data_IF_530809805018
#
_entry.id   IF_530809805018
#
_cell.length_a   1.000
_cell.length_b   1.000
_cell.length_c   1.000
_cell.angle_alpha   90.00
_cell.angle_beta   90.00
_cell.angle_gamma   90.00
#
_symmetry.space_group_name_H-M   'P 1'
#
loop_
_entity.id
_entity.type
_entity.pdbx_description
1 polymer ?
#
# COMPACT_ATOMS: atom_id res chain seq x y z
N UNK A 1 -60.32 -39.54 -32.17
CA UNK A 1 -59.13 -40.24 -30.53
C UNK A 1 -58.23 -41.00 -31.36
N UNK A 2 -56.92 -40.14 -31.43
CA UNK A 2 -55.86 -39.22 -29.78
C UNK A 2 -54.57 -38.98 -30.86
N UNK A 3 -54.22 -37.73 -30.80
CA UNK A 3 -53.58 -37.16 -31.24
C UNK A 3 -52.88 -36.33 -30.03
N UNK A 4 -52.80 -36.88 -29.14
CA UNK A 4 -52.15 -35.45 -28.13
C UNK A 4 -50.70 -36.42 -26.64
N UNK A 5 -49.99 -37.15 -27.16
CA UNK A 5 -48.56 -37.99 -26.94
C UNK A 5 -47.67 -37.07 -26.98
N UNK A 6 -46.84 -35.73 -27.84
CA UNK A 6 -46.18 -35.55 -28.47
C UNK A 6 -45.40 -34.30 -27.84
N UNK A 7 -45.98 -34.00 -26.58
CA UNK A 7 -46.20 -32.05 -26.27
C UNK A 7 -45.55 -31.92 -25.35
N UNK A 8 -45.11 -33.18 -24.40
CA UNK A 8 -44.84 -33.43 -22.47
C UNK A 8 -43.40 -33.44 -22.35
N UNK A 9 -43.00 -33.78 -23.27
CA UNK A 9 -41.31 -34.48 -23.07
C UNK A 9 -40.67 -32.95 -23.45
N UNK A 10 -40.79 -32.26 -24.07
CA UNK A 10 -39.73 -30.81 -24.31
C UNK A 10 -39.66 -29.73 -23.74
N UNK A 11 -40.81 -29.48 -22.36
CA UNK A 11 -40.65 -28.99 -21.51
C UNK A 11 -39.34 -29.52 -20.23
N UNK A 12 -38.98 -30.40 -20.00
CA UNK A 12 -38.44 -31.28 -19.15
C UNK A 12 -37.01 -31.03 -19.02
N UNK A 13 -36.74 -30.93 -20.15
CA UNK A 13 -34.83 -30.64 -20.76
C UNK A 13 -34.83 -29.33 -20.82
N UNK A 14 -34.95 -28.44 -20.28
CA UNK A 14 -34.91 -27.31 -20.11
C UNK A 14 -34.67 -26.12 -18.61
N UNK A 15 -35.07 -27.31 -17.89
CA UNK A 15 -34.68 -27.24 -16.35
C UNK A 15 -33.43 -26.99 -15.95
N UNK A 16 -32.73 -28.09 -16.53
CA UNK A 16 -31.21 -28.46 -15.82
C UNK A 16 -30.21 -27.82 -16.19
N UNK A 17 -30.61 -26.70 -16.99
CA UNK A 17 -29.69 -26.00 -17.35
C UNK A 17 -29.62 -24.40 -16.07
N UNK A 18 -29.95 -24.45 -15.28
CA UNK A 18 -30.07 -23.29 -14.49
C UNK A 18 -29.14 -23.79 -13.26
N UNK A 19 -29.01 -25.24 -12.60
CA UNK A 19 -28.37 -25.71 -11.48
C UNK A 19 -26.81 -25.52 -11.22
N UNK A 20 -26.57 -24.49 -11.84
CA UNK A 20 -24.65 -24.31 -12.33
C UNK A 20 -24.26 -23.04 -11.74
N UNK A 21 -24.91 -22.02 -11.88
CA UNK A 21 -24.19 -20.89 -10.94
C UNK A 21 -25.00 -20.32 -10.31
N UNK A 22 -24.32 -20.39 -8.45
CA UNK A 22 -25.16 -19.41 -7.45
C UNK A 22 -24.92 -17.79 -7.59
N UNK A 23 -26.20 -17.43 -7.26
CA UNK A 23 -26.44 -16.10 -7.25
C UNK A 23 -25.17 -15.17 -6.92
N UNK A 24 -24.55 -15.77 -5.91
CA UNK A 24 -23.26 -15.37 -5.02
C UNK A 24 -22.51 -15.12 -5.83
N UNK A 25 -22.47 -16.62 -6.83
CA UNK A 25 -21.11 -16.56 -7.99
C UNK A 25 -20.89 -15.75 -8.80
N UNK A 26 -22.09 -15.08 -9.04
CA UNK A 26 -22.42 -14.25 -10.58
C UNK A 26 -22.02 -12.98 -9.95
N UNK A 27 -23.16 -12.78 -8.89
CA UNK A 27 -22.76 -11.33 -8.50
C UNK A 27 -20.98 -10.90 -8.02
N UNK A 28 -20.21 -11.98 -7.40
CA UNK A 28 -19.17 -11.90 -7.21
C UNK A 28 -18.19 -11.67 -8.51
N UNK A 29 -18.52 -12.75 -9.49
CA UNK A 29 -17.88 -12.58 -11.34
C UNK A 29 -17.97 -10.76 -11.43
N UNK A 30 -19.50 -10.51 -11.18
CA UNK A 30 -19.74 -9.05 -11.88
C UNK A 30 -18.94 -8.21 -11.21
N UNK A 31 -19.07 -8.15 -9.77
CA UNK A 31 -18.31 -7.33 -9.10
C UNK A 31 -16.85 -7.06 -9.39
N UNK A 32 -16.17 -8.75 -9.64
CA UNK A 32 -14.54 -7.75 -10.20
C UNK A 32 -14.75 -7.48 -11.82
N UNK A 33 -15.42 -8.07 -12.35
CA UNK A 33 -15.53 -7.16 -13.94
C UNK A 33 -15.67 -5.84 -13.66
N UNK A 34 -16.51 -5.37 -13.27
CA UNK A 34 -16.89 -3.99 -13.44
C UNK A 34 -16.10 -3.12 -12.27
N UNK A 35 -15.46 -3.74 -11.36
CA UNK A 35 -14.46 -3.41 -10.59
C UNK A 35 -13.08 -2.89 -11.56
N UNK A 36 -12.92 -3.84 -12.37
CA UNK A 36 -11.85 -4.02 -12.60
C UNK A 36 -12.14 -2.65 -14.11
N UNK A 37 -13.50 -2.52 -14.93
CA UNK A 37 -13.50 -2.04 -16.32
C UNK A 37 -13.61 -0.37 -15.86
N UNK A 38 -14.34 -0.43 -14.71
CA UNK A 38 -15.01 0.99 -14.63
C UNK A 38 -14.56 1.61 -13.03
N UNK A 39 -13.57 0.84 -11.73
CA UNK A 39 -13.66 1.30 -10.42
C UNK A 39 -12.08 1.46 -10.52
N UNK A 40 -11.32 0.49 -10.58
CA UNK A 40 -9.95 0.64 -10.37
C UNK A 40 -9.64 1.90 -11.86
N UNK A 41 -9.73 1.90 -13.06
CA UNK A 41 -9.11 2.93 -13.90
C UNK A 41 -9.71 4.14 -13.45
N UNK A 42 -11.08 4.40 -12.82
CA UNK A 42 -11.51 5.81 -12.25
C UNK A 42 -10.97 5.91 -10.70
N UNK A 43 -9.81 5.34 -10.39
CA UNK A 43 -9.83 5.69 -8.61
C UNK A 43 -8.50 5.45 -8.93
N UNK A 44 -7.50 4.80 -10.10
CA UNK A 44 -6.33 5.70 -10.28
C UNK A 44 -5.75 6.60 -10.79
N UNK A 45 -7.00 7.42 -11.48
CA UNK A 45 -6.80 8.79 -11.93
C UNK A 45 -6.93 9.79 -10.80
N UNK A 46 -7.87 9.21 -10.05
CA UNK A 46 -7.90 10.13 -8.34
C UNK A 46 -7.06 11.05 -8.20
N UNK A 47 -6.95 11.89 -7.29
CA UNK A 47 -6.11 12.97 -6.70
C UNK A 47 -7.06 12.57 -5.04
N UNK A 48 -8.04 11.98 -4.94
CA UNK A 48 -8.31 11.91 -3.30
C UNK A 48 -8.04 10.83 -2.81
N UNK A 49 -6.65 10.28 -2.24
CA UNK A 49 -6.40 9.40 -1.32
C UNK A 49 -7.16 8.83 0.00
N UNK A 50 -7.98 9.81 0.24
CA UNK A 50 -9.19 9.70 1.52
C UNK A 50 -10.23 8.98 0.99
N UNK A 51 -10.90 9.16 -0.10
CA UNK A 51 -11.87 8.28 -0.82
C UNK A 51 -11.52 6.85 -1.21
N UNK A 52 -10.40 6.49 -1.10
CA UNK A 52 -9.62 5.30 -0.83
C UNK A 52 -10.06 4.30 0.40
N UNK A 53 -9.54 5.18 1.14
CA UNK A 53 -9.78 4.58 2.75
C UNK A 53 -11.65 4.63 3.47
N UNK A 54 -11.90 5.35 2.41
CA UNK A 54 -13.08 5.02 2.68
C UNK A 54 -14.09 3.52 2.25
N UNK A 55 -13.79 3.91 1.27
CA UNK A 55 -13.68 2.59 0.37
C UNK A 55 -13.67 1.29 0.08
N UNK A 56 -12.08 1.43 1.03
CA UNK A 56 -11.80 -0.24 1.91
C UNK A 56 -12.25 -0.19 2.80
N UNK A 57 -12.97 0.35 3.68
CA UNK A 57 -13.30 0.35 4.86
C UNK A 57 -14.94 -0.35 4.47
N UNK A 58 -15.55 0.46 3.73
CA UNK A 58 -16.93 0.42 3.34
C UNK A 58 -17.20 -0.70 2.84
N UNK A 59 -16.73 -1.14 1.39
CA UNK A 59 -17.00 -1.97 0.19
C UNK A 59 -16.29 -3.81 0.87
N UNK A 60 -15.86 -3.70 2.06
CA UNK A 60 -15.00 -5.12 2.85
C UNK A 60 -16.41 -5.98 3.08
N UNK A 61 -17.49 -5.04 3.63
CA UNK A 61 -18.44 -5.51 4.57
C UNK A 61 -19.76 -6.15 3.50
N UNK A 62 -19.21 -5.84 2.13
CA UNK A 62 -20.25 -6.28 1.26
C UNK A 62 -19.34 -7.20 0.33
N UNK A 63 -18.33 -7.21 0.06
CA UNK A 63 -17.51 -7.98 -1.09
C UNK A 63 -16.86 -9.31 -0.64
N UNK A 64 -16.13 -9.09 0.66
CA UNK A 64 -15.80 -10.72 1.37
C UNK A 64 -16.44 -11.91 1.06
N UNK A 65 -17.69 -11.29 1.79
CA UNK A 65 -19.07 -12.82 1.83
C UNK A 65 -18.94 -13.37 0.42
N UNK A 66 -18.74 -12.85 -0.99
CA UNK A 66 -18.80 -13.31 -2.04
C UNK A 66 -17.68 -14.57 -2.34
N UNK A 67 -16.63 -14.49 -1.67
CA UNK A 67 -15.58 -14.97 -1.64
C UNK A 67 -16.06 -17.15 -2.27
N UNK A 68 -15.11 -17.67 -3.11
CA UNK A 68 -14.18 -17.45 -3.47
C UNK A 68 -13.84 -16.75 -4.83
N UNK A 69 -14.93 -16.24 -5.60
CA UNK A 69 -14.56 -15.34 -6.71
C UNK A 69 -14.44 -13.96 -6.46
N UNK A 70 -14.54 -13.27 -5.67
CA UNK A 70 -14.30 -12.03 -5.27
C UNK A 70 -12.61 -11.78 -4.62
N UNK A 71 -11.95 -13.13 -4.66
CA UNK A 71 -10.85 -13.04 -3.99
C UNK A 71 -9.66 -12.33 -4.79
N UNK A 72 -9.39 -12.08 -6.37
CA UNK A 72 -8.71 -10.80 -6.88
C UNK A 72 -9.28 -9.44 -6.47
N UNK A 73 -10.43 -9.12 -5.99
CA UNK A 73 -10.72 -7.55 -5.62
C UNK A 73 -10.26 -7.43 -4.10
N UNK A 74 -10.03 -8.75 -3.21
CA UNK A 74 -10.04 -8.31 -1.89
C UNK A 74 -8.56 -7.58 -1.45
N UNK A 75 -7.11 -7.61 -2.10
CA UNK A 75 -6.06 -7.39 -1.71
C UNK A 75 -6.10 -5.53 -1.86
N UNK A 76 -6.77 -5.60 -2.72
CA UNK A 76 -7.15 -4.22 -3.02
C UNK A 76 -7.83 -3.50 -1.88
N UNK A 77 -8.74 -3.99 -1.76
CA UNK A 77 -9.86 -3.37 -0.33
C UNK A 77 -9.12 -3.42 0.75
N UNK A 78 -8.06 -4.48 1.05
CA UNK A 78 -7.35 -4.82 2.25
C UNK A 78 -6.11 -4.14 2.59
N UNK A 79 -5.99 -3.49 1.12
CA UNK A 79 -4.26 -2.96 1.16
C UNK A 79 -4.62 -1.68 1.74
N UNK A 80 -6.07 -1.23 1.05
CA UNK A 80 -6.59 0.67 1.12
C UNK A 80 -6.84 0.86 2.90
N UNK A 81 -7.77 -0.21 3.14
CA UNK A 81 -8.40 -0.48 4.41
C UNK A 81 -7.54 -0.27 6.00
N UNK A 82 -6.54 -1.09 5.26
CA UNK A 82 -5.22 -1.34 6.28
C UNK A 82 -4.55 0.00 6.13
N UNK A 83 -3.99 0.90 5.00
CA UNK A 83 -3.18 1.72 5.23
C UNK A 83 -3.56 2.71 6.25
N UNK A 84 -5.40 3.16 6.03
CA UNK A 84 -5.72 4.20 6.68
C UNK A 84 -5.83 4.02 8.45
N UNK A 85 -5.81 2.78 9.04
CA UNK A 85 -5.86 2.27 9.98
C UNK A 85 -4.11 2.14 10.80
N UNK A 86 -2.90 2.33 9.32
CA UNK A 86 -1.60 2.77 10.04
C UNK A 86 -1.57 4.17 10.35
N UNK A 87 -2.29 5.22 9.34
CA UNK A 87 -2.58 5.90 9.56
C UNK A 87 -2.79 6.96 10.58
N UNK A 88 -4.00 5.89 11.13
CA UNK A 88 -4.32 6.40 12.34
C UNK A 88 -3.47 5.85 13.47
N UNK A 89 -2.08 4.70 13.23
CA UNK A 89 -1.34 4.69 14.21
C UNK A 89 -0.14 5.59 14.04
N UNK A 90 -0.05 6.19 13.15
CA UNK A 90 0.89 7.47 12.65
C UNK A 90 0.67 8.65 13.04
N UNK A 91 -0.87 8.74 13.28
CA UNK A 91 -1.46 9.95 14.29
C UNK A 91 -0.46 9.95 15.92
N UNK A 92 -0.94 8.54 16.11
CA UNK A 92 -0.73 8.44 17.45
C UNK A 92 0.68 8.28 17.74
N UNK A 93 1.44 7.83 16.90
CA UNK A 93 3.14 7.93 16.88
C UNK A 93 3.45 9.57 16.87
N UNK A 94 2.86 10.15 16.07
CA UNK A 94 3.41 11.85 16.43
C UNK A 94 2.61 12.26 17.85
N UNK A 95 1.60 11.38 18.07
CA UNK A 95 0.82 12.09 19.63
C UNK A 95 2.02 11.65 20.57
N UNK A 96 2.68 10.73 20.54
CA UNK A 96 3.07 10.43 21.40
C UNK A 96 4.70 11.01 21.18
N UNK A 97 5.40 11.33 20.44
CA UNK A 97 6.59 12.13 20.56
C UNK A 97 6.61 13.16 20.97
N UNK A 98 5.60 13.92 20.89
CA UNK A 98 5.45 15.35 21.70
C UNK A 98 4.94 15.07 22.98
N UNK A 99 4.52 14.09 23.37
CA UNK A 99 3.85 14.22 24.80
C UNK A 99 5.05 14.00 25.50
N UNK A 100 6.41 12.80 24.93
CA UNK A 100 7.83 12.81 25.16
C UNK A 100 8.56 13.69 25.46
N UNK A 101 8.35 14.73 24.38
CA UNK A 101 8.98 16.43 24.42
C UNK A 101 8.53 16.89 25.43
N UNK A 102 7.23 16.73 26.19
CA UNK A 102 6.93 17.79 27.23
C UNK A 102 7.04 16.71 28.63
N UNK A 103 7.79 16.19 28.85
CA UNK A 103 7.73 14.31 29.76
C UNK A 103 6.13 14.22 30.22
N UNK A 104 5.27 14.17 29.31
CA UNK A 104 3.80 13.68 29.72
C UNK A 104 3.82 12.20 29.63
N UNK A 105 4.31 11.33 30.46
CA UNK A 105 4.08 10.21 30.66
C UNK A 105 3.00 9.48 30.53
N UNK A 106 1.86 10.36 30.70
CA UNK A 106 0.23 9.75 31.06
C UNK A 106 -0.20 9.67 29.64
N UNK A 107 0.16 10.99 28.93
CA UNK A 107 -0.33 11.24 27.86
C UNK A 107 0.60 10.43 25.91
N UNK A 108 1.68 10.23 27.01
CA UNK A 108 2.79 9.25 25.68
C UNK A 108 2.22 7.51 26.16
N UNK A 109 2.00 7.13 27.25
CA UNK A 109 1.61 5.90 27.40
C UNK A 109 -0.09 5.85 26.48
N UNK A 110 -0.90 6.57 26.74
CA UNK A 110 -2.15 6.38 26.05
C UNK A 110 -2.02 6.49 24.58
N UNK A 111 -1.21 7.39 24.36
CA UNK A 111 -0.91 7.54 22.66
C UNK A 111 -0.47 5.98 21.94
N UNK A 112 0.23 5.77 23.03
CA UNK A 112 1.42 4.30 22.64
C UNK A 112 0.28 3.46 22.47
N UNK A 113 -0.62 2.82 23.43
CA UNK A 113 -1.68 2.38 23.36
C UNK A 113 -2.26 2.60 22.04
N UNK A 114 -2.87 3.46 22.12
CA UNK A 114 -3.34 3.72 20.25
C UNK A 114 -3.15 3.49 19.14
N UNK A 115 -1.45 3.39 19.25
CA UNK A 115 -0.86 3.43 18.19
C UNK A 115 -0.76 1.66 18.06
N UNK A 116 -0.46 1.42 19.31
CA UNK A 116 -0.40 -0.44 18.66
C UNK A 116 -1.99 -1.26 18.27
N UNK A 117 -3.10 -0.45 19.08
CA UNK A 117 -4.44 -0.94 18.45
C UNK A 117 -4.32 -0.56 17.35
N UNK A 118 -4.28 0.31 16.44
CA UNK A 118 -4.72 0.33 15.34
C UNK A 118 -3.26 0.24 14.29
N UNK A 119 -2.38 -0.18 14.89
CA UNK A 119 -1.47 -1.10 14.15
C UNK A 119 -1.82 -2.49 14.11
N UNK A 120 -2.62 -3.27 14.85
CA UNK A 120 -3.05 -4.50 14.79
C UNK A 120 -4.17 -4.01 14.03
N UNK A 121 -5.23 -3.37 13.98
CA UNK A 121 -6.25 -3.39 13.11
C UNK A 121 -5.26 -3.48 11.38
N UNK A 122 -4.62 -2.61 11.70
CA UNK A 122 -3.94 -2.78 9.62
C UNK A 122 -3.05 -3.96 9.88
N UNK A 123 -2.59 -4.49 10.04
CA UNK A 123 -2.01 -5.60 10.24
C UNK A 123 -2.77 -7.16 9.87
N UNK A 124 -4.32 -6.75 10.94
CA UNK A 124 -5.12 -8.00 10.53
C UNK A 124 -5.76 -7.60 9.05
N UNK A 125 -6.18 -6.62 8.57
CA UNK A 125 -6.47 -6.41 7.04
C UNK A 125 -6.13 -6.42 6.15
N UNK A 126 -4.91 -6.38 6.32
CA UNK A 126 -3.63 -6.22 5.19
C UNK A 126 -3.13 -7.93 5.42
N UNK A 127 -3.31 -8.51 6.44
CA UNK A 127 -3.11 -10.22 6.28
C UNK A 127 -4.16 -11.06 5.65
N UNK A 128 -5.52 -10.17 5.86
CA UNK A 128 -6.78 -10.78 5.51
C UNK A 128 -6.32 -10.88 3.56
N UNK A 129 -5.54 -9.92 3.16
CA UNK A 129 -5.69 -9.60 1.61
C UNK A 129 -4.94 -11.01 1.54
N UNK A 130 -3.33 -10.83 2.07
CA UNK A 130 -2.39 -11.74 1.94
C UNK A 130 -3.23 -13.04 1.92
N UNK A 131 -3.89 -13.37 2.14
CA UNK A 131 -4.54 -14.93 2.61
C UNK A 131 -5.47 -15.05 1.47
N UNK A 132 -6.50 -13.92 0.70
CA UNK A 132 -6.93 -13.98 -0.20
C UNK A 132 -6.01 -14.61 -1.37
N UNK A 133 -5.04 -13.85 -0.97
CA UNK A 133 -4.10 -13.72 -2.76
C UNK A 133 -3.78 -15.08 -2.62
N UNK A 134 -3.79 -15.67 -1.28
CA UNK A 134 -2.83 -17.44 -1.89
C UNK A 134 -3.89 -18.22 -1.55
N UNK A 135 -5.23 -18.00 -1.20
CA UNK A 135 -6.42 -18.68 -1.91
C UNK A 135 -6.78 -18.51 -3.26
N UNK A 136 -6.53 -17.78 -4.09
CA UNK A 136 -6.82 -17.76 -5.64
C UNK A 136 -5.56 -17.92 -6.13
N UNK A 137 -4.37 -17.76 -6.07
CA UNK A 137 -3.53 -17.71 -6.79
C UNK A 137 -2.39 -18.80 -6.16
N UNK A 138 -2.34 -19.04 -5.13
CA UNK A 138 -1.73 -20.55 -4.68
C UNK A 138 -0.69 -19.56 -3.83
N UNK A 139 0.44 -20.85 -3.25
CA UNK A 139 1.46 -20.05 -2.79
C UNK A 139 2.46 -19.55 -3.02
N UNK A 140 2.35 -18.42 -2.51
CA UNK A 140 3.95 -17.59 -3.56
C UNK A 140 5.62 -18.41 -3.84
N UNK A 141 5.39 -19.63 -2.61
CA UNK A 141 6.65 -20.17 -3.02
C UNK A 141 6.58 -21.18 -3.45
N UNK A 142 5.97 -21.61 -4.63
CA UNK A 142 5.47 -22.84 -5.26
C UNK A 142 5.47 -22.49 -6.51
N UNK A 143 5.80 -21.15 -6.90
CA UNK A 143 6.36 -21.08 -8.48
C UNK A 143 4.90 -19.48 -8.45
N UNK A 144 5.83 -19.11 -9.90
CA UNK A 144 4.52 -17.91 -10.28
C UNK A 144 3.27 -18.60 -10.69
N UNK A 145 2.52 -17.72 -10.08
CA UNK A 145 0.86 -18.06 -11.58
C UNK A 145 1.18 -17.27 -12.40
N UNK A 146 0.11 -18.19 -13.46
CA UNK A 146 -0.15 -17.68 -14.83
C UNK A 146 -1.03 -16.48 -14.68
N UNK A 147 -0.94 -14.93 -15.31
CA UNK A 147 -1.46 -13.87 -14.78
C UNK A 147 -2.86 -13.90 -16.33
N UNK A 148 -4.25 -13.70 -16.03
CA UNK A 148 -4.79 -13.68 -16.94
C UNK A 148 -4.87 -12.38 -17.88
N UNK A 149 -4.77 -11.39 -16.88
CA UNK A 149 -4.95 -9.96 -17.60
C UNK A 149 -3.36 -9.08 -16.37
N UNK A 150 -3.45 -7.95 -16.75
CA UNK A 150 -2.86 -6.85 -16.06
C UNK A 150 -3.21 -6.57 -14.36
N UNK A 151 -4.71 -6.80 -14.31
CA UNK A 151 -5.34 -6.52 -13.15
C UNK A 151 -5.08 -7.79 -11.95
N UNK A 152 -5.11 -8.91 -12.83
CA UNK A 152 -4.94 -10.14 -11.76
C UNK A 152 -3.16 -9.69 -11.30
N UNK A 153 -2.38 -9.35 -12.79
CA UNK A 153 -0.63 -9.14 -12.39
C UNK A 153 -0.89 -8.32 -10.46
N UNK A 154 -1.68 -7.04 -10.72
CA UNK A 154 -2.15 -6.00 -9.97
C UNK A 154 -2.71 -6.48 -8.53
N UNK A 155 -3.28 -7.24 -8.62
CA UNK A 155 -4.31 -7.89 -7.59
C UNK A 155 -3.35 -8.94 -6.44
N UNK A 156 -2.69 -9.38 -7.33
CA UNK A 156 -1.07 -10.59 -6.88
C UNK A 156 -0.08 -9.87 -6.41
N UNK A 157 0.01 -8.73 -6.52
CA UNK A 157 1.22 -7.52 -6.16
C UNK A 157 0.46 -7.16 -4.99
N UNK A 158 -0.50 -6.38 -4.95
CA UNK A 158 -1.28 -5.59 -3.66
C UNK A 158 -1.49 -7.06 -2.80
N UNK A 159 -1.54 -8.49 -3.00
CA UNK A 159 -1.76 -9.11 -1.84
C UNK A 159 -0.21 -9.02 -1.28
N UNK A 160 0.90 -9.48 -1.96
CA UNK A 160 2.03 -9.43 -1.29
C UNK A 160 2.34 -8.15 -0.94
N UNK A 161 2.25 -7.24 -0.81
CA UNK A 161 2.55 -5.71 -0.37
C UNK A 161 1.78 -5.65 0.95
N UNK A 162 0.56 -6.54 0.85
CA UNK A 162 -0.77 -6.75 2.38
C UNK A 162 0.38 -7.75 3.25
N UNK A 163 0.86 -8.72 2.52
CA UNK A 163 1.77 -9.80 3.07
C UNK A 163 3.36 -8.71 3.93
N UNK A 164 3.77 -7.79 3.71
CA UNK A 164 4.83 -7.45 3.98
C UNK A 164 4.42 -6.34 5.09
N UNK A 165 2.95 -5.67 4.71
CA UNK A 165 2.70 -4.54 5.68
C UNK A 165 1.98 -5.46 6.66
N UNK A 166 1.56 -6.54 6.78
CA UNK A 166 0.82 -7.31 7.66
C UNK A 166 1.89 -7.87 8.60
N UNK A 167 3.05 -8.30 8.30
CA UNK A 167 3.97 -8.78 8.62
C UNK A 167 5.18 -7.95 10.03
N UNK A 168 5.29 -6.75 8.88
CA UNK A 168 6.21 -5.56 9.48
C UNK A 168 5.56 -4.93 10.42
N UNK A 169 4.06 -5.20 10.47
CA UNK A 169 3.31 -4.27 12.01
C UNK A 169 3.01 -5.14 13.11
N UNK A 170 2.79 -6.25 12.40
CA UNK A 170 2.42 -6.89 13.60
C UNK A 170 3.83 -7.51 14.11
N UNK A 171 5.13 -7.42 13.57
CA UNK A 171 6.29 -7.47 14.61
C UNK A 171 6.30 -6.18 15.41
N UNK A 172 6.24 -5.25 14.79
CA UNK A 172 6.43 -4.39 15.75
C UNK A 172 5.72 -3.99 16.89
N UNK A 173 4.79 -4.68 17.08
CA UNK A 173 3.23 -4.07 18.09
C UNK A 173 3.83 -6.05 19.02
N UNK A 174 4.37 -7.03 18.74
CA UNK A 174 4.88 -8.54 19.03
C UNK A 174 4.35 -9.72 18.73
N UNK A 175 3.26 -9.34 17.39
CA UNK A 175 2.82 -10.90 16.96
C UNK A 175 1.31 -10.53 17.49
N UNK A 176 0.47 -9.92 17.96
CA UNK A 176 -0.40 -9.68 18.32
C UNK A 176 -1.99 -9.76 17.33
N UNK A 177 -1.38 -9.54 15.87
CA UNK A 177 -2.49 -10.19 14.67
C UNK A 177 -2.41 -11.45 14.39
N UNK A 178 -1.41 -12.17 14.89
CA UNK A 178 -1.17 -13.72 14.22
C UNK A 178 -0.74 -13.86 12.91
N UNK A 179 0.23 -12.66 12.38
CA UNK A 179 0.32 -13.18 10.96
C UNK A 179 1.34 -14.25 11.16
N UNK A 180 1.56 -14.72 10.08
CA UNK A 180 2.58 -16.24 10.03
C UNK A 180 4.23 -15.41 9.89
N UNK A 181 4.90 -16.41 10.33
CA UNK A 181 6.47 -16.02 10.34
C UNK A 181 6.89 -16.01 8.74
N UNK A 182 6.68 -16.72 8.06
CA UNK A 182 6.58 -17.10 6.27
C UNK A 182 6.42 -16.56 6.01
N UNK A 183 4.92 -15.69 6.26
CA UNK A 183 4.36 -14.81 4.81
C UNK A 183 5.40 -13.60 4.41
N UNK A 184 6.35 -13.05 5.33
CA UNK A 184 6.99 -11.74 4.75
C UNK A 184 8.27 -12.76 3.44
N UNK A 185 9.35 -13.95 3.93
CA UNK A 185 10.16 -14.77 2.38
C UNK A 185 9.07 -14.94 1.87
N UNK A 186 7.92 -15.44 1.62
CA UNK A 186 6.85 -15.66 0.93
C UNK A 186 6.47 -14.27 0.39
N UNK A 187 5.86 -13.45 0.42
CA UNK A 187 5.87 -12.24 -0.18
C UNK A 187 7.06 -11.98 -0.69
N UNK A 188 8.68 -11.96 -0.86
CA UNK A 188 9.72 -11.42 -1.27
C UNK A 188 9.35 -12.54 -2.40
N UNK A 189 9.46 -13.83 -2.27
CA UNK A 189 9.71 -14.56 -3.15
C UNK A 189 8.72 -14.24 -4.55
N UNK A 190 7.39 -14.11 -4.24
CA UNK A 190 6.46 -13.70 -4.75
C UNK A 190 6.87 -12.44 -5.59
N UNK A 191 7.64 -11.65 -4.97
CA UNK A 191 7.29 -10.60 -6.19
C UNK A 191 8.21 -10.35 -7.27
N UNK A 192 9.03 -11.37 -7.21
CA UNK A 192 9.75 -11.74 -8.57
C UNK A 192 8.63 -12.30 -9.32
N UNK A 193 7.71 -12.47 -9.73
CA UNK A 193 7.25 -13.11 -10.46
C UNK A 193 5.98 -11.74 -11.50
N UNK A 194 5.95 -10.80 -10.52
CA UNK A 194 5.33 -9.62 -11.20
C UNK A 194 6.52 -8.50 -12.08
N UNK A 195 5.67 -8.01 -13.16
CA UNK A 195 6.66 -7.67 -14.25
C UNK A 195 6.96 -5.77 -13.71
N UNK A 196 8.13 -5.83 -13.01
CA UNK A 196 8.25 -4.58 -12.39
C UNK A 196 8.45 -3.12 -13.47
N UNK A 197 8.63 -3.45 -14.18
CA UNK A 197 8.78 -2.31 -15.39
C UNK A 197 7.09 -1.64 -15.47
N UNK A 198 6.40 -2.59 -15.70
CA UNK A 198 4.94 -2.68 -15.95
C UNK A 198 3.98 -1.99 -14.34
N UNK A 199 5.08 -2.38 -13.65
CA UNK A 199 4.41 -1.84 -12.13
C UNK A 199 5.44 -0.75 -11.41
N UNK A 200 5.82 0.18 -12.80
CA UNK A 200 6.60 1.46 -11.98
C UNK A 200 7.77 1.46 -11.33
N UNK A 201 8.62 -0.16 -11.38
CA UNK A 201 9.96 -0.45 -10.57
C UNK A 201 9.10 -0.52 -9.44
N UNK A 202 8.21 -0.33 -8.56
CA UNK A 202 7.95 -0.34 -7.42
C UNK A 202 8.56 -2.42 -7.14
N UNK A 203 8.13 -3.22 -7.78
CA UNK A 203 8.81 -4.55 -7.51
C UNK A 203 10.24 -4.90 -7.07
N UNK A 204 11.02 -4.29 -7.96
CA UNK A 204 12.12 -4.20 -7.63
C UNK A 204 12.74 -3.31 -6.98
N UNK A 205 12.35 -1.77 -6.32
CA UNK A 205 12.29 -1.11 -5.04
C UNK A 205 12.08 -2.04 -3.95
N UNK A 206 11.23 -2.45 -3.96
CA UNK A 206 11.14 -3.39 -2.55
C UNK A 206 11.77 -4.36 -2.41
N UNK A 207 12.22 -5.50 -3.73
CA UNK A 207 13.45 -6.26 -3.38
C UNK A 207 14.95 -5.73 -3.01
N UNK A 208 15.28 -4.16 -4.17
CA UNK A 208 16.39 -3.96 -3.69
C UNK A 208 16.98 -3.23 -1.93
N UNK A 209 15.16 -2.91 -1.70
CA UNK A 209 15.42 -2.61 0.00
C UNK A 209 15.92 -3.71 0.73
N UNK A 210 15.55 -4.87 1.07
CA UNK A 210 15.62 -6.04 1.08
C UNK A 210 17.04 -6.51 1.24
N UNK A 211 17.52 -6.81 0.25
CA UNK A 211 18.68 -6.78 -0.40
C UNK A 211 20.25 -5.80 0.55
N UNK A 212 19.72 -4.57 0.55
CA UNK A 212 20.45 -3.39 0.94
C UNK A 212 20.36 -3.85 2.54
N UNK A 213 19.07 -4.10 3.41
CA UNK A 213 19.01 -4.08 4.24
C UNK A 213 19.40 -5.61 4.94
N UNK A 214 19.38 -6.47 4.11
CA UNK A 214 20.40 -7.82 4.27
C UNK A 214 22.28 -7.60 4.35
N UNK A 215 22.65 -6.65 3.07
CA UNK A 215 23.85 -6.53 3.50
C UNK A 215 24.61 -5.83 4.32
N UNK A 216 23.75 -4.76 4.94
CA UNK A 216 23.89 -4.13 6.26
C UNK A 216 23.94 -4.80 7.30
N UNK A 217 23.11 -5.64 7.39
CA UNK A 217 23.55 -6.81 8.75
C UNK A 217 25.10 -7.57 8.06
N UNK A 218 25.10 -8.22 7.33
CA UNK A 218 26.28 -8.76 6.53
C UNK A 218 27.47 -7.65 6.92
N UNK A 219 27.40 -6.30 6.55
CA UNK A 219 28.59 -5.70 6.45
C UNK A 219 29.43 -5.69 5.43
N UNK A 220 28.63 -6.43 4.17
CA UNK A 220 28.87 -5.74 2.96
C UNK A 220 28.46 -4.76 2.35
N UNK A 221 29.62 -3.95 1.57
CA UNK A 221 29.54 -1.99 1.46
C UNK A 221 29.41 -2.49 -0.06
N UNK A 222 29.60 -3.40 -0.74
CA UNK A 222 29.47 -3.85 -2.25
C UNK A 222 28.38 -4.12 -2.56
N UNK A 223 27.82 -4.78 -1.59
CA UNK A 223 26.32 -5.40 -2.04
C UNK A 223 25.36 -4.15 -1.70
N UNK A 224 25.52 -3.41 -0.74
CA UNK A 224 24.61 -1.96 0.37
C UNK A 224 24.74 -1.50 -1.34
N UNK A 225 25.94 -1.02 -2.26
CA UNK A 225 25.72 0.05 -3.26
C UNK A 225 25.19 -0.55 -4.28
N UNK A 226 25.47 -2.27 -4.19
CA UNK A 226 24.37 -2.60 -5.52
C UNK A 226 23.19 -2.64 -5.38
N UNK A 227 22.66 -2.75 -4.23
CA UNK A 227 21.14 -2.66 -3.92
C UNK A 227 20.49 -1.00 -4.27
N UNK A 228 21.41 -0.36 -4.18
CA UNK A 228 21.08 0.88 -3.73
C UNK A 228 21.29 1.51 -5.63
N UNK A 229 21.82 1.44 -6.13
CA UNK A 229 22.12 1.27 -7.42
C UNK A 229 21.04 0.84 -7.98
N UNK A 230 20.30 -0.39 -7.67
CA UNK A 230 19.19 -1.16 -7.88
C UNK A 230 17.71 -0.34 -7.72
N UNK A 231 17.66 0.51 -6.88
CA UNK A 231 16.88 0.98 -5.94
C UNK A 231 16.57 2.29 -6.97
N UNK A 232 17.66 2.94 -7.20
CA UNK A 232 17.72 4.35 -7.92
C UNK A 232 17.66 4.02 -9.46
N UNK A 233 17.68 2.90 -10.11
CA UNK A 233 17.27 2.26 -11.31
C UNK A 233 15.52 1.90 -11.23
N UNK A 234 15.49 1.29 -10.47
CA UNK A 234 13.88 1.36 -10.23
C UNK A 234 12.91 3.17 -10.04
N UNK A 235 14.01 3.88 -9.39
CA UNK A 235 13.08 5.00 -9.21
C UNK A 235 12.71 5.84 -10.92
N UNK A 236 14.30 5.65 -11.22
CA UNK A 236 13.91 6.34 -13.03
C UNK A 236 12.72 5.62 -13.45
N UNK A 237 12.80 4.11 -13.41
CA UNK A 237 11.25 3.61 -14.27
C UNK A 237 10.10 4.52 -13.84
N UNK A 238 9.85 4.54 -12.45
CA UNK A 238 8.44 4.99 -12.12
C UNK A 238 8.58 6.56 -12.50
N UNK A 239 9.78 7.55 -12.67
CA UNK A 239 9.47 8.80 -12.57
C UNK A 239 9.42 8.85 -14.30
N UNK A 240 9.71 8.48 -15.14
CA UNK A 240 9.57 7.90 -16.64
C UNK A 240 7.89 7.90 -16.98
N UNK A 241 7.52 7.11 -15.95
CA UNK A 241 5.76 6.71 -16.15
C UNK A 241 5.26 7.75 -15.31
N UNK A 242 5.70 8.65 -14.87
CA UNK A 242 4.64 9.93 -14.08
C UNK A 242 4.39 9.06 -12.58
N UNK A 243 4.83 8.03 -11.69
CA UNK A 243 4.29 7.50 -10.84
C UNK A 243 5.88 7.93 -10.10
N UNK A 244 5.83 8.43 -8.98
CA UNK A 244 6.74 8.41 -8.28
C UNK A 244 6.72 7.56 -6.53
N UNK A 245 5.88 6.35 -6.86
CA UNK A 245 6.05 5.39 -5.31
C UNK A 245 7.02 4.85 -5.01
N UNK A 246 8.60 4.70 -5.56
CA UNK A 246 9.72 4.59 -5.20
C UNK A 246 10.59 5.72 -4.82
N UNK A 247 10.25 7.17 -4.71
CA UNK A 247 10.64 8.34 -3.47
C UNK A 247 10.02 7.63 -2.30
N UNK A 248 8.78 7.40 -1.88
CA UNK A 248 8.39 7.01 -0.73
C UNK A 248 9.21 5.98 0.12
N UNK A 249 9.49 4.49 -0.99
CA UNK A 249 9.64 3.98 -0.51
C UNK A 249 11.46 4.18 -0.10
N UNK A 250 12.03 4.66 -0.66
CA UNK A 250 13.47 5.24 0.02
C UNK A 250 13.28 6.19 0.69
N UNK A 251 12.73 7.32 1.34
CA UNK A 251 12.23 7.49 2.10
C UNK A 251 12.72 7.09 3.15
N UNK A 252 11.29 6.06 3.34
CA UNK A 252 10.72 5.08 4.05
C UNK A 252 12.44 4.18 4.93
N UNK A 253 12.61 3.84 4.15
CA UNK A 253 14.19 2.69 4.28
C UNK A 253 15.17 4.02 4.69
N UNK A 254 15.53 5.07 4.06
CA UNK A 254 16.86 5.86 4.55
C UNK A 254 16.06 6.36 6.40
N UNK A 255 14.88 6.74 6.37
CA UNK A 255 14.36 7.31 7.85
C UNK A 255 14.40 5.93 8.88
N UNK A 256 14.60 4.77 8.18
CA UNK A 256 14.12 3.53 9.03
C UNK A 256 15.75 3.24 9.42
N UNK A 257 16.65 3.22 8.68
CA UNK A 257 18.04 3.53 8.66
C UNK A 257 18.50 4.40 10.04
N UNK A 258 17.93 5.33 9.77
CA UNK A 258 18.32 6.74 10.49
C UNK A 258 18.68 7.83 10.19
N UNK A 259 19.30 7.69 8.61
CA UNK A 259 19.68 8.65 7.85
C UNK A 259 19.17 9.58 7.34
N UNK A 260 18.98 10.80 8.15
CA UNK A 260 17.90 11.82 8.08
C UNK A 260 18.71 12.54 7.16
N UNK A 261 19.53 13.15 6.65
CA UNK A 261 20.29 14.00 5.93
C UNK A 261 19.75 12.93 3.87
N UNK A 262 19.77 11.86 4.06
CA UNK A 262 19.24 11.02 2.49
C UNK A 262 17.87 10.95 2.53
N UNK A 263 16.80 11.10 4.03
CA UNK A 263 15.84 11.15 4.27
C UNK A 263 15.27 12.58 3.46
N UNK A 264 16.17 13.62 3.84
CA UNK A 264 15.28 15.26 3.58
C UNK A 264 15.63 15.21 2.19
N UNK A 265 17.07 15.02 1.65
CA UNK A 265 17.13 14.56 0.06
C UNK A 265 16.52 14.05 -0.90
N UNK A 266 15.64 12.84 -0.84
CA UNK A 266 14.60 12.36 -1.06
C UNK A 266 13.44 12.90 -1.38
N UNK A 267 12.54 13.50 0.22
CA UNK A 267 11.62 14.75 0.06
C UNK A 267 11.93 15.84 -0.48
N UNK A 268 12.95 16.65 -0.80
CA UNK A 268 13.35 17.37 -1.71
C UNK A 268 13.62 17.23 -3.17
N UNK A 269 14.17 16.20 -3.58
CA UNK A 269 13.72 15.40 -5.21
C UNK A 269 12.40 15.22 -5.61
N UNK A 270 11.45 14.12 -4.41
CA UNK A 270 9.94 14.24 -4.94
C UNK A 270 8.95 15.68 -5.10
N UNK A 271 9.81 16.47 -4.29
CA UNK A 271 8.77 18.10 -4.50
C UNK A 271 9.54 18.59 -5.34
N UNK A 272 10.23 18.73 -5.97
CA UNK A 272 11.11 19.03 -7.30
C UNK A 272 10.53 19.07 -8.32
N UNK A 273 10.79 17.15 -8.43
CA UNK A 273 10.36 16.52 -9.29
C UNK A 273 8.98 16.64 -9.58
N UNK A 274 7.63 16.55 -8.57
CA UNK A 274 6.71 17.32 -8.86
C UNK A 274 5.85 18.74 -9.71
N UNK A 275 7.08 19.34 -9.22
CA UNK A 275 6.83 20.79 -9.96
C UNK A 275 6.99 20.77 -11.15
N UNK A 276 8.68 19.78 -11.48
CA UNK A 276 8.83 19.96 -13.16
C UNK A 276 8.35 18.85 -14.33
N UNK A 277 8.45 17.93 -13.30
CA UNK A 277 7.16 16.50 -14.44
C UNK A 277 5.81 16.36 -14.18
N UNK A 278 4.75 16.32 -14.59
CA UNK A 278 3.57 16.20 -14.17
C UNK A 278 3.23 14.85 -13.81
N UNK A 279 2.22 14.44 -13.01
CA UNK A 279 1.98 13.09 -12.96
C UNK A 279 1.14 12.65 -14.14
N UNK A 280 1.03 11.38 -14.40
CA UNK A 280 0.50 10.46 -14.96
C UNK A 280 -1.10 10.36 -14.66
N UNK A 281 -1.65 10.80 -15.51
CA UNK A 281 -3.26 11.49 -15.13
C UNK A 281 -3.92 10.21 -15.30
N UNK A 282 -4.05 8.89 -15.69
CA UNK A 282 -4.29 7.27 -15.09
C UNK A 282 -4.32 7.14 -14.11
N UNK A 283 -3.03 7.52 -13.27
CA UNK A 283 -1.89 6.82 -12.14
C UNK A 283 -2.10 7.96 -11.29
N UNK A 284 -2.89 9.04 -11.24
CA UNK A 284 -2.60 10.44 -10.41
C UNK A 284 -2.76 9.88 -8.69
N UNK A 285 -3.40 8.73 -8.42
CA UNK A 285 -3.52 8.18 -6.96
C UNK A 285 -2.64 7.89 -6.51
N UNK A 286 -1.51 6.86 -7.25
CA UNK A 286 -0.53 6.67 -6.55
C UNK A 286 0.71 7.53 -6.66
N UNK A 287 0.67 8.69 -7.32
CA UNK A 287 1.58 9.86 -6.79
C UNK A 287 1.13 10.23 -5.73
N UNK A 288 0.09 10.49 -5.80
CA UNK A 288 -0.97 11.23 -4.56
C UNK A 288 -0.24 10.41 -3.33
N UNK A 289 -0.55 9.43 -3.22
CA UNK A 289 -0.12 8.27 -2.09
C UNK A 289 1.11 8.56 -2.20
N UNK A 290 2.18 8.72 -2.88
CA UNK A 290 3.67 8.64 -2.77
C UNK A 290 3.82 10.05 -2.06
N UNK A 291 3.28 10.97 -1.99
CA UNK A 291 3.40 12.71 -1.71
C UNK A 291 2.64 12.46 -0.44
N UNK A 292 1.60 11.79 0.03
CA UNK A 292 1.18 10.98 1.29
C UNK A 292 2.12 10.44 2.05
N UNK A 293 2.59 9.32 2.14
CA UNK A 293 3.40 8.90 2.63
C UNK A 293 4.89 9.48 2.89
N UNK A 294 5.17 9.91 1.95
CA UNK A 294 6.60 11.03 2.07
C UNK A 294 6.43 12.49 3.43
N UNK A 295 4.92 12.81 3.17
CA UNK A 295 4.48 13.34 4.46
C UNK A 295 4.75 13.07 5.80
N UNK A 296 4.24 12.12 5.77
CA UNK A 296 3.77 11.34 7.10
C UNK A 296 5.69 11.07 7.53
N UNK A 297 6.63 10.71 7.01
CA UNK A 297 8.01 10.75 6.77
C UNK A 297 8.61 11.85 7.28
N UNK A 298 8.38 13.17 6.88
CA UNK A 298 8.42 14.63 7.02
C UNK A 298 8.13 14.47 8.15
N UNK A 299 6.55 14.50 8.53
CA UNK A 299 5.88 14.98 9.86
C UNK A 299 6.59 14.51 11.05
N UNK A 300 7.43 12.85 10.78
CA UNK A 300 7.98 12.41 11.78
C UNK A 300 8.79 13.32 12.15
N UNK A 301 9.72 13.53 11.34
CA UNK A 301 11.19 14.29 11.16
C UNK A 301 10.79 15.60 12.19
N UNK A 302 9.93 16.44 11.53
CA UNK A 302 9.49 17.83 12.14
C UNK A 302 9.12 17.49 13.87
N UNK A 303 8.53 17.20 14.01
CA UNK A 303 7.81 16.51 15.28
C UNK A 303 8.99 15.97 16.22
N UNK A 304 9.43 15.08 15.68
CA UNK A 304 11.16 14.88 16.76
C UNK A 304 12.23 15.82 16.45
N UNK A 305 11.97 16.67 15.78
CA UNK A 305 13.16 18.02 15.97
C UNK A 305 12.27 19.11 16.96
N UNK A 306 11.06 19.84 16.85
CA UNK A 306 10.92 20.94 16.62
C UNK A 306 9.11 20.42 17.80
N UNK A 307 8.86 19.45 17.54
CA UNK A 307 7.38 19.04 18.24
C UNK A 307 5.93 19.16 17.22
N UNK A 308 6.18 19.72 16.08
CA UNK A 308 5.52 20.51 14.99
C UNK A 308 5.17 19.25 13.72
N UNK A 309 4.43 19.32 13.49
CA UNK A 309 4.12 19.33 12.01
C UNK A 309 4.97 19.68 10.84
N UNK A 310 5.08 19.21 9.94
CA UNK A 310 5.61 19.71 8.42
C UNK A 310 4.50 20.99 8.07
N UNK A 311 4.57 21.76 8.12
CA UNK A 311 4.37 23.32 8.22
C UNK A 311 3.28 22.99 6.40
N UNK A 312 2.15 23.37 6.73
CA UNK A 312 1.73 23.63 5.77
C UNK A 312 2.04 24.41 4.23
N UNK A 313 1.87 23.77 2.84
CA UNK A 313 2.48 24.04 1.86
C UNK A 313 4.42 23.90 1.26
N UNK A 314 4.88 23.58 3.01
CA UNK A 314 6.21 23.37 3.10
C UNK A 314 6.48 22.44 3.17
N UNK A 315 6.57 20.92 2.40
CA UNK A 315 6.83 19.80 2.42
C UNK A 315 8.44 19.98 1.40
N UNK A 316 9.45 19.73 1.90
CA UNK A 316 10.68 19.81 1.27
C UNK A 316 11.80 20.66 1.70
N UNK A 317 10.85 21.28 2.89
CA UNK A 317 12.11 22.48 3.56
C UNK A 317 12.10 21.63 5.44
N UNK A 318 12.80 21.95 5.77
CA UNK A 318 13.54 21.35 7.20
C UNK A 318 13.73 22.87 8.14
N UNK A 319 13.22 22.28 9.52
CA UNK A 319 14.04 23.59 10.52
C UNK A 319 15.40 23.67 10.62
N UNK A 320 16.51 22.86 9.62
CA UNK A 320 17.31 23.63 10.12
C UNK A 320 18.21 23.97 8.75
N UNK A 321 17.42 23.95 7.69
CA UNK A 321 17.56 24.90 6.63
C UNK A 321 18.07 26.37 6.59
N UNK A 322 19.22 26.21 5.64
CA UNK A 322 19.69 28.06 6.04
C UNK A 322 18.62 29.16 6.13
N UNK A 323 18.07 29.70 6.78
CA UNK A 323 16.98 30.88 6.34
C UNK A 323 17.69 32.06 5.65
N UNK A 324 17.52 31.72 4.10
CA UNK A 324 17.48 32.52 3.26
C UNK A 324 16.76 33.69 3.83
N UNK A 325 16.98 35.14 4.15
CA UNK A 325 15.84 35.61 5.05
C UNK A 325 15.08 36.85 3.65
N UNK A 326 14.05 36.23 3.97
CA UNK A 326 12.96 36.35 2.89
C UNK A 326 11.38 35.92 3.55
N UNK A 327 11.45 34.64 4.31
CA UNK A 327 10.12 34.06 4.50
C UNK A 327 10.33 34.01 5.80
N UNK A 328 10.17 35.40 6.55
CA UNK A 328 9.27 35.37 8.42
C UNK A 328 8.26 34.39 7.79
N UNK A 329 7.78 33.89 9.01
CA UNK A 329 6.75 32.79 9.22
C UNK A 329 5.24 33.45 9.21
N UNK A 330 4.81 33.68 7.60
CA UNK A 330 3.58 34.56 7.72
C UNK A 330 2.31 33.84 8.51
N UNK A 331 1.29 34.59 9.14
CA UNK A 331 0.25 34.40 9.97
C UNK A 331 -0.80 33.43 8.84
N UNK A 332 -0.73 34.11 7.43
CA UNK A 332 -1.42 33.14 6.70
C UNK A 332 -1.25 31.84 6.20
N UNK A 333 -0.10 31.30 6.88
CA UNK A 333 0.14 29.67 6.33
C UNK A 333 -0.84 29.04 8.12
N UNK A 334 -1.52 29.66 8.54
CA UNK A 334 -1.82 29.02 9.59
C UNK A 334 -3.74 29.09 9.33
N UNK A 335 -3.97 29.61 8.16
CA UNK A 335 -5.73 29.86 8.47
C UNK A 335 -6.20 28.86 7.12
#
# INVERSE_FOLDING_TARGET
>A
MNTRTGLTLSFALLTIFLQGCSIRDMAASSMVSFGNEYISPWFMASSDTDVMCAMGEGMSAMTFPLGPNIDPMIPMLTLASGMCADEKAKEEELRFIRAMRHNDVATAQDARTMQKRWTNVAASRQYMGYLATVRYFGDPAEGCPDFSDRNEEMAYLFGLFGGLQAFQSDLSIGGAAGVALDTMPKSIAGLRCVDSDGFWGIPNAVLAVVDVTKANLDGDQDAVQLGLDRLDLASRVGEKQGVRMVHMIQAIMYSSQGNEEKTKEVIRKHVTMKQEYPANPELNLLDEMATRGIRLVSDKLWTTHTGQRTPFGKLGTFWDDQIIPDDAMDIDDLL
#
